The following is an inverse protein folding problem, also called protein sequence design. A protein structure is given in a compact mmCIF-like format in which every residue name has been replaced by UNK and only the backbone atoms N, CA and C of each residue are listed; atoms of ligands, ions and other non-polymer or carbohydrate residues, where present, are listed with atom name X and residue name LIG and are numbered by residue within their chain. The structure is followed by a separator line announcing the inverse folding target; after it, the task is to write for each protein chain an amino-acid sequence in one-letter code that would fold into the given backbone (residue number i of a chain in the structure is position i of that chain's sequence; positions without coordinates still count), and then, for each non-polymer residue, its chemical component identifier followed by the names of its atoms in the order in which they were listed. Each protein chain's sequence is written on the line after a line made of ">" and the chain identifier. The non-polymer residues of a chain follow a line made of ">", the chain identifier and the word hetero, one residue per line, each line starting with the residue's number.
data_IF_903014361780
#
_entry.id   IF_903014361780
#
_cell.length_a   1.000
_cell.length_b   1.000
_cell.length_c   1.000
_cell.angle_alpha   90.00
_cell.angle_beta   90.00
_cell.angle_gamma   90.00
#
_symmetry.space_group_name_H-M   'P 1'
#
loop_
_entity.id
_entity.type
_entity.pdbx_description
1 polymer ?
#
# COMPACT_ATOMS: atom_id res chain seq x y z
N UNK A 1 8.30 -6.60 -5.20
CA UNK A 1 9.56 -7.29 -4.75
C UNK A 1 9.62 -7.81 -6.08
N UNK A 2 9.25 -8.15 -6.66
CA UNK A 2 9.58 -8.85 -8.44
C UNK A 2 10.10 -7.82 -9.65
N UNK A 3 10.21 -6.65 -8.88
CA UNK A 3 10.79 -5.56 -10.49
C UNK A 3 9.49 -5.19 -11.58
N UNK A 4 8.18 -5.21 -11.25
CA UNK A 4 7.49 -5.23 -12.23
C UNK A 4 6.95 -3.73 -12.34
N UNK A 5 7.36 -2.92 -11.42
CA UNK A 5 6.58 -1.38 -11.66
C UNK A 5 8.42 -0.90 -11.43
N UNK A 6 8.27 0.00 -12.70
CA UNK A 6 9.27 0.38 -12.98
C UNK A 6 9.70 1.86 -13.10
N UNK A 7 7.94 2.57 -13.03
CA UNK A 7 8.17 3.68 -12.35
C UNK A 7 7.42 4.22 -12.39
N UNK A 8 7.20 5.47 -11.24
CA UNK A 8 6.05 5.22 -10.32
C UNK A 8 5.53 6.85 -10.00
N UNK A 9 4.73 6.86 -9.98
CA UNK A 9 4.52 8.63 -9.55
C UNK A 9 5.17 8.87 -8.20
N UNK A 10 5.21 9.83 -8.13
CA UNK A 10 5.89 10.80 -7.44
C UNK A 10 5.21 10.79 -5.78
N UNK A 11 3.75 10.74 -6.29
CA UNK A 11 2.33 11.37 -5.01
C UNK A 11 2.45 9.53 -4.21
N UNK A 12 1.30 9.55 -3.18
CA UNK A 12 1.23 8.88 -2.00
C UNK A 12 -0.27 8.56 -1.80
N UNK A 13 -0.40 7.72 -0.96
CA UNK A 13 -1.85 7.74 -0.37
C UNK A 13 -1.96 6.99 1.14
N UNK A 14 -2.46 6.69 1.72
CA UNK A 14 -3.02 6.33 3.35
C UNK A 14 -2.17 5.20 3.51
N UNK A 15 -1.67 4.01 4.08
CA UNK A 15 -1.43 3.13 4.42
C UNK A 15 -1.93 2.46 5.49
N UNK A 16 -2.60 1.30 5.91
CA UNK A 16 -3.09 0.83 6.80
C UNK A 16 -2.83 -0.77 7.03
N UNK A 17 -2.45 -1.73 8.28
CA UNK A 17 -2.52 -2.54 8.87
C UNK A 17 -3.72 -3.21 8.83
N UNK A 18 -3.83 -4.47 7.96
CA UNK A 18 -4.95 -4.94 7.95
C UNK A 18 -5.65 -5.73 9.42
N UNK A 19 -4.61 -5.74 10.38
CA UNK A 19 -4.42 -6.16 11.76
C UNK A 19 -5.71 -4.75 12.42
N UNK A 20 -4.62 -3.83 12.38
CA UNK A 20 -5.57 -2.02 13.02
C UNK A 20 -6.66 -2.14 12.16
N UNK A 21 -6.89 -2.29 10.53
CA UNK A 21 -8.06 -1.98 10.36
C UNK A 21 -9.03 -2.70 10.61
N UNK A 22 -8.71 -4.02 10.96
CA UNK A 22 -10.07 -5.23 11.60
C UNK A 22 -9.76 -4.77 12.90
N UNK A 23 -9.42 -4.57 13.86
CA UNK A 23 -9.40 -3.72 15.25
C UNK A 23 -10.95 -2.70 15.03
N UNK A 24 -10.17 -1.43 13.76
CA UNK A 24 -11.18 -0.24 13.86
C UNK A 24 -12.59 -1.20 13.10
N UNK A 25 -12.83 -2.26 12.43
CA UNK A 25 -14.11 -2.48 11.94
C UNK A 25 -14.94 -3.35 12.85
N UNK A 26 -14.21 -4.31 13.93
CA UNK A 26 -14.69 -4.44 15.69
C UNK A 26 -15.29 -3.66 16.41
N UNK A 27 -14.55 -2.44 16.76
CA UNK A 27 -14.69 -1.70 17.64
C UNK A 27 -15.73 -0.85 16.93
N UNK A 28 -15.85 -0.81 15.72
CA UNK A 28 -16.96 -0.04 15.42
C UNK A 28 -18.11 -0.28 15.45
N UNK A 29 -18.79 -1.76 16.16
CA UNK A 29 -19.77 -2.99 15.94
C UNK A 29 -20.46 -2.67 17.96
N UNK A 30 -20.43 -1.35 17.97
CA UNK A 30 -20.57 -1.19 19.12
C UNK A 30 -22.11 -0.53 18.82
N UNK A 31 -22.93 -1.07 19.93
CA UNK A 31 -24.43 -1.23 20.48
C UNK A 31 -24.35 0.11 21.01
N UNK A 32 -25.45 1.32 20.16
CA UNK A 32 -25.95 2.45 21.63
C UNK A 32 -25.13 3.72 21.47
N UNK A 33 -24.27 3.70 20.20
CA UNK A 33 -23.83 4.32 19.82
C UNK A 33 -23.84 5.42 18.43
N UNK A 34 -24.67 4.89 17.86
CA UNK A 34 -25.62 5.62 16.46
C UNK A 34 -24.65 5.35 15.69
N UNK A 35 -25.23 6.33 14.31
CA UNK A 35 -23.92 6.31 13.35
C UNK A 35 -22.74 6.90 13.42
N UNK A 36 -21.57 6.12 12.66
CA UNK A 36 -20.44 7.08 12.95
C UNK A 36 -19.22 6.32 11.52
N UNK A 37 -18.85 7.35 11.16
CA UNK A 37 -17.60 7.75 10.00
C UNK A 37 -16.27 6.99 10.63
N UNK A 38 -15.71 6.92 10.27
CA UNK A 38 -14.64 6.54 10.82
C UNK A 38 -13.26 6.26 9.63
N UNK A 39 -12.44 7.04 9.84
CA UNK A 39 -11.22 6.97 8.22
C UNK A 39 -9.79 6.00 8.89
N UNK A 40 -9.87 5.01 8.04
CA UNK A 40 -8.60 4.32 8.27
C UNK A 40 -7.58 4.73 8.21
N UNK A 41 -6.94 5.77 8.14
CA UNK A 41 -5.65 6.72 7.37
C UNK A 41 -5.09 6.75 8.15
N UNK A 42 -4.36 5.79 8.52
CA UNK A 42 -3.34 5.50 9.92
C UNK A 42 -2.11 6.39 9.47
N UNK A 43 -1.27 5.99 8.33
CA UNK A 43 0.06 6.59 7.78
C UNK A 43 0.09 6.63 6.60
N UNK A 44 -0.06 7.62 6.40
CA UNK A 44 0.31 8.90 4.73
C UNK A 44 1.79 8.63 4.60
N UNK A 45 2.24 7.81 3.01
CA UNK A 45 3.59 7.50 2.74
C UNK A 45 3.52 7.42 0.92
N UNK A 46 4.31 7.73 0.39
CA UNK A 46 4.59 8.30 -0.75
C UNK A 46 4.75 7.17 -1.45
N UNK A 47 4.54 6.64 -2.40
CA UNK A 47 5.15 5.31 -3.19
C UNK A 47 6.58 5.14 -3.05
N UNK A 48 7.39 6.32 -3.79
CA UNK A 48 8.70 6.33 -3.52
C UNK A 48 9.31 5.48 -1.91
N UNK A 49 9.02 5.97 -1.13
CA UNK A 49 9.35 6.04 0.35
C UNK A 49 8.93 4.68 0.76
N UNK A 50 7.52 3.95 0.31
CA UNK A 50 7.56 2.36 0.38
C UNK A 50 8.60 1.86 -0.46
N UNK A 51 8.81 2.13 -1.27
CA UNK A 51 9.91 1.27 -2.36
C UNK A 51 11.38 1.32 -1.33
N UNK A 52 12.04 2.52 -0.73
CA UNK A 52 12.65 3.01 -0.07
C UNK A 52 13.00 2.07 1.21
N UNK A 53 12.06 2.03 1.81
CA UNK A 53 11.97 1.38 2.76
C UNK A 53 11.66 -0.21 2.84
N UNK A 54 11.43 -0.79 1.70
CA UNK A 54 11.23 -1.92 1.47
C UNK A 54 12.84 -2.45 0.84
N UNK A 55 13.57 -1.49 0.23
CA UNK A 55 14.54 -1.96 -0.93
C UNK A 55 15.73 -1.66 0.89
N UNK A 56 15.54 -1.10 1.96
CA UNK A 56 16.40 -0.67 2.85
C UNK A 56 16.30 -2.58 3.73
N UNK A 57 14.66 -2.68 4.42
CA UNK A 57 14.57 -3.64 5.42
C UNK A 57 15.28 -5.42 4.47
N UNK A 58 14.51 -5.26 3.55
CA UNK A 58 14.79 -6.47 2.18
C UNK A 58 16.86 -6.71 1.56
N UNK A 59 17.35 -5.36 2.22
CA UNK A 59 19.01 -5.48 1.65
C UNK A 59 18.78 -5.16 0.11
N UNK A 60 17.76 -5.24 -0.57
CA UNK A 60 17.89 -5.12 -2.14
C UNK A 60 17.34 -4.11 -2.44
N UNK A 61 17.92 -3.87 -4.17
CA UNK A 61 17.99 -2.93 -4.63
C UNK A 61 16.85 -3.22 -5.72
N UNK A 62 15.59 -1.91 -5.44
CA UNK A 62 14.43 -2.33 -6.12
C UNK A 62 14.38 -0.97 -7.07
N UNK A 63 15.12 -1.22 -8.57
CA UNK A 63 15.13 0.16 -9.12
C UNK A 63 13.46 0.47 -9.69
N UNK A 64 13.43 1.78 -9.28
CA UNK A 64 12.25 2.67 -9.52
C UNK A 64 12.71 3.91 -9.94
N UNK A 65 11.80 4.71 -11.10
CA UNK A 65 11.86 6.12 -11.69
C UNK A 65 10.68 7.01 -11.47
N UNK A 66 10.81 7.70 -10.84
CA UNK A 66 9.59 8.88 -10.30
C UNK A 66 9.57 9.34 -11.95
N UNK A 67 8.20 8.68 -12.01
CA UNK A 67 7.64 9.60 -13.66
C UNK A 67 6.69 11.02 -13.70
N UNK A 68 6.80 11.87 -14.59
CA UNK A 68 5.40 12.87 -14.68
C UNK A 68 3.99 12.14 -14.68
N UNK A 69 3.41 12.69 -13.55
CA UNK A 69 1.70 11.84 -13.64
C UNK A 69 0.93 12.08 -14.40
N UNK A 70 1.34 12.87 -15.61
CA UNK A 70 0.30 12.93 -17.02
C UNK A 70 0.66 11.72 -17.38
N UNK A 71 1.86 11.65 -17.89
CA UNK A 71 2.61 10.13 -18.69
C UNK A 71 1.90 8.68 -18.26
N UNK A 72 2.19 8.87 -16.21
CA UNK A 72 1.17 6.94 -15.93
C UNK A 72 0.04 7.39 -15.84
N UNK A 73 -0.84 8.35 -15.88
CA UNK A 73 -2.23 8.21 -15.87
C UNK A 73 -2.61 7.73 -17.11
N UNK A 74 -1.65 8.51 -18.94
CA UNK A 74 -1.95 7.86 -19.45
C UNK A 74 -1.60 6.39 -20.33
N UNK A 75 -0.34 5.41 -19.55
CA UNK A 75 -0.09 4.17 -19.68
C UNK A 75 -1.13 3.83 -18.60
N UNK A 76 -1.56 4.03 -17.77
CA UNK A 76 -2.76 3.60 -17.38
C UNK A 76 -4.12 2.83 -17.95
N UNK A 77 -4.29 4.50 -18.82
CA UNK A 77 -5.20 3.92 -19.30
C UNK A 77 -4.99 2.97 -20.71
N UNK A 78 -3.87 2.93 -20.62
CA UNK A 78 -3.86 1.76 -21.98
C UNK A 78 -3.38 0.84 -21.66
N UNK A 79 -2.77 0.07 -19.92
CA UNK A 79 -2.96 -0.77 -19.09
C UNK A 79 -4.34 -1.40 -19.24
N UNK A 80 -5.23 -0.63 -19.07
CA UNK A 80 -7.00 -0.88 -18.65
C UNK A 80 -7.38 -1.43 -19.97
N UNK A 81 -7.14 -0.48 -21.03
CA UNK A 81 -7.71 -1.15 -22.06
C UNK A 81 -6.99 -2.36 -22.69
N UNK A 82 -5.71 -2.80 -22.59
CA UNK A 82 -5.36 -4.06 -22.79
C UNK A 82 -5.26 -5.25 -22.07
N UNK A 83 -5.70 -5.12 -20.39
CA UNK A 83 -6.28 -5.88 -19.90
C UNK A 83 -7.31 -6.55 -20.06
N UNK A 84 -8.35 -5.59 -20.55
CA UNK A 84 -9.83 -6.22 -21.43
C UNK A 84 -9.62 -7.69 -22.13
N UNK A 85 -8.05 -7.59 -22.98
CA UNK A 85 -7.85 -8.76 -23.81
C UNK A 85 -6.53 -9.94 -23.11
N UNK A 86 -6.32 -9.79 -22.13
CA UNK A 86 -5.13 -10.44 -21.52
C UNK A 86 -5.69 -11.48 -20.31
N UNK A 87 -4.93 -12.64 -20.72
CA UNK A 87 -5.89 -13.56 -19.69
C UNK A 87 -5.09 -13.32 -18.72
N UNK A 88 -4.28 -12.35 -17.89
CA UNK A 88 -3.41 -12.45 -16.75
C UNK A 88 -3.95 -10.66 -16.37
N UNK A 89 -3.65 -10.46 -15.26
CA UNK A 89 -3.56 -9.12 -14.11
C UNK A 89 -2.27 -8.60 -14.26
N UNK A 90 -2.52 -7.52 -15.25
CA UNK A 90 -1.64 -6.68 -15.42
C UNK A 90 -1.19 -5.63 -14.39
N UNK A 91 0.07 -5.64 -13.92
CA UNK A 91 0.82 -4.80 -12.44
C UNK A 91 0.49 -3.80 -11.89
N UNK A 92 -0.34 -2.51 -12.76
CA UNK A 92 -0.64 -1.03 -12.61
C UNK A 92 -1.84 -1.27 -13.68
N UNK A 93 -3.15 -0.18 -13.07
CA UNK A 93 -3.96 -0.01 -13.59
C UNK A 93 -4.13 1.31 -13.77
N UNK A 94 -5.59 2.33 -14.20
CA UNK A 94 -5.28 3.55 -14.51
C UNK A 94 -5.77 3.99 -12.59
N UNK A 95 -6.71 3.67 -11.97
CA UNK A 95 -7.22 4.10 -10.80
C UNK A 95 -5.93 3.73 -9.63
N UNK A 96 -5.32 3.12 -9.63
CA UNK A 96 -4.17 2.88 -8.48
C UNK A 96 -3.13 4.24 -9.02
N UNK A 97 -3.13 4.66 -10.35
CA UNK A 97 -1.80 5.65 -10.65
C UNK A 97 -2.34 6.86 -10.01
N UNK A 98 -3.58 7.15 -10.49
CA UNK A 98 -4.84 8.24 -10.10
C UNK A 98 -4.97 8.20 -8.60
N UNK A 99 -5.11 7.36 -7.86
CA UNK A 99 -5.01 7.31 -6.52
C UNK A 99 -3.83 8.14 -5.80
N UNK A 100 -2.57 7.57 -5.97
CA UNK A 100 -1.73 8.06 -5.67
C UNK A 100 -0.98 9.56 -6.25
N UNK A 101 -1.43 9.76 -7.44
CA UNK A 101 -1.95 11.50 -7.73
C UNK A 101 -1.99 12.03 -6.96
N UNK A 102 -3.19 11.99 -5.88
CA UNK A 102 -3.95 12.68 -5.77
C UNK A 102 -3.78 13.20 -4.28
N UNK A 103 -2.61 12.58 -3.77
CA UNK A 103 -1.61 13.12 -2.53
C UNK A 103 -2.91 13.13 -1.24
N UNK A 104 -3.74 12.24 -1.32
CA UNK A 104 -4.39 12.09 -0.05
C UNK A 104 -4.10 11.80 1.25
N UNK A 105 -4.09 13.48 1.90
CA UNK A 105 -4.01 12.92 3.49
C UNK A 105 -5.47 13.17 4.27
N UNK A 106 -5.34 11.97 4.91
CA UNK A 106 -6.92 12.29 5.31
C UNK A 106 -6.69 12.38 6.87
N UNK A 107 -7.52 13.04 7.75
CA UNK A 107 -7.52 13.04 9.11
C UNK A 107 -8.37 11.93 9.72
N UNK A 108 -7.07 10.99 10.51
CA UNK A 108 -7.73 9.57 11.92
C UNK A 108 -8.06 9.96 13.00
N UNK A 109 -7.86 11.58 13.21
CA UNK A 109 -7.73 11.52 14.91
C UNK A 109 -9.09 11.14 15.30
N UNK A 110 -10.09 11.23 14.82
CA UNK A 110 -11.77 10.62 15.62
C UNK A 110 -11.38 9.01 15.75
N UNK A 111 -11.12 7.95 14.48
CA UNK A 111 -10.80 6.84 14.66
C UNK A 111 -10.16 6.79 15.74
N UNK A 112 -8.74 7.33 16.15
CA UNK A 112 -8.07 7.30 17.11
C UNK A 112 -8.52 7.45 18.48
N UNK A 113 -9.00 8.62 18.66
CA UNK A 113 -9.88 9.17 19.78
C UNK A 113 -10.79 8.27 20.14
N UNK A 114 -11.82 7.84 19.42
CA UNK A 114 -13.48 7.14 19.56
C UNK A 114 -12.99 5.44 19.78
N UNK A 115 -11.73 5.00 19.09
CA UNK A 115 -11.59 3.60 19.11
C UNK A 115 -10.57 3.28 19.96
N UNK A 116 -9.46 4.04 20.37
CA UNK A 116 -8.66 3.24 20.84
C UNK A 116 -7.78 3.20 20.27
N UNK A 117 -7.35 3.75 18.99
CA UNK A 117 -6.41 3.08 17.97
C UNK A 117 -4.88 3.86 18.14
N UNK A 118 -4.09 3.00 18.16
CA UNK A 118 -2.59 3.22 17.97
C UNK A 118 -1.99 2.58 17.00
N UNK A 119 -1.62 2.94 15.64
CA UNK A 119 -1.58 2.27 14.64
C UNK A 119 0.02 1.56 14.61
N UNK A 120 0.15 0.39 14.39
CA UNK A 120 1.70 -0.24 13.72
C UNK A 120 2.54 0.51 13.16
N UNK A 121 3.66 0.43 13.16
CA UNK A 121 4.79 1.29 13.07
C UNK A 121 4.37 0.34 11.06
N UNK A 122 4.15 1.31 10.02
CA UNK A 122 4.40 1.15 8.25
C UNK A 122 5.67 0.16 8.05
N UNK A 123 7.06 0.27 8.77
CA UNK A 123 8.05 -0.79 8.52
C UNK A 123 7.47 -2.07 9.57
N UNK A 124 6.68 -2.22 10.31
CA UNK A 124 6.35 -3.23 11.07
C UNK A 124 5.33 -3.71 10.06
N UNK A 125 4.45 -3.51 9.74
CA UNK A 125 3.35 -3.49 8.74
C UNK A 125 4.02 -4.35 7.25
N UNK A 126 5.08 -3.61 6.92
CA UNK A 126 5.88 -3.97 5.70
C UNK A 126 6.56 -4.87 5.95
N UNK A 127 7.00 -5.46 6.88
CA UNK A 127 8.23 -6.62 7.03
C UNK A 127 7.61 -7.69 7.46
N UNK A 128 6.56 -7.62 8.35
CA UNK A 128 5.73 -8.62 8.44
C UNK A 128 4.87 -9.11 7.14
N UNK A 129 4.32 -8.24 6.75
CA UNK A 129 3.71 -8.46 5.18
C UNK A 129 5.11 -9.03 3.89
N UNK A 130 6.03 -9.29 3.87
CA UNK A 130 6.94 -9.83 3.43
C UNK A 130 7.63 -10.86 3.92
N UNK A 131 7.43 -10.92 4.92
CA UNK A 131 7.77 -12.31 5.78
C UNK A 131 6.85 -13.41 5.35
N UNK A 132 5.34 -13.06 5.31
CA UNK A 132 4.55 -13.72 5.35
C UNK A 132 4.26 -14.00 4.10
N UNK A 133 5.08 -13.00 3.30
CA UNK A 133 4.39 -13.74 1.38
C UNK A 133 6.33 -14.72 1.08
N UNK A 134 6.68 -14.70 2.14
CA UNK A 134 8.09 -15.46 1.83
C UNK A 134 7.47 -17.20 2.33
N UNK A 135 7.21 -17.14 3.29
CA UNK A 135 6.40 -18.05 4.48
C UNK A 135 5.21 -18.79 3.67
N UNK A 136 4.48 -18.32 2.91
CA UNK A 136 3.84 -18.51 1.69
C UNK A 136 3.52 -19.09 0.06
N UNK A 137 4.76 -18.88 0.28
CA UNK A 137 5.55 -19.21 -1.30
C UNK A 137 5.36 -18.05 -2.10
N UNK A 138 4.93 -17.09 -2.05
CA UNK A 138 4.56 -15.99 -3.24
C UNK A 138 5.78 -15.16 -3.30
N UNK A 139 6.88 -15.19 -2.60
CA UNK A 139 7.99 -14.46 -2.99
C UNK A 139 9.30 -15.44 -2.67
N UNK A 140 10.33 -15.72 -3.16
CA UNK A 140 11.47 -16.63 -3.37
C UNK A 140 12.29 -15.89 -2.22
N UNK A 141 13.10 -16.68 -1.68
CA UNK A 141 13.66 -16.13 -0.34
C UNK A 141 15.17 -15.40 -1.14
N UNK A 142 15.24 -15.10 -2.24
CA UNK A 142 15.62 -14.16 -3.37
C UNK A 142 14.90 -12.90 -2.90
N UNK A 143 13.73 -12.90 -3.50
CA UNK A 143 12.89 -11.78 -3.39
C UNK A 143 12.71 -11.17 -2.13
N UNK A 144 12.68 -12.13 -0.89
CA UNK A 144 12.15 -11.38 0.53
C UNK A 144 13.81 -10.75 0.75
N UNK A 145 14.65 -11.32 0.43
CA UNK A 145 16.27 -10.61 0.92
C UNK A 145 16.18 -11.29 2.36
N UNK A 146 16.74 -10.06 3.16
CA UNK A 146 17.00 -10.21 4.55
C UNK A 146 15.82 -10.87 5.75
N UNK A 147 14.53 -10.66 4.86
CA UNK A 147 13.29 -11.04 5.41
C UNK A 147 12.85 -12.52 5.29
N UNK A 148 13.82 -13.30 4.99
CA UNK A 148 13.25 -14.73 3.99
C UNK A 148 13.80 -15.64 5.15
N UNK A 149 14.35 -15.15 6.19
CA UNK A 149 14.75 -15.79 7.28
C UNK A 149 13.71 -15.84 8.68
#
# INVERSE_FOLDING_TARGET
>A
LRGLVPMTPGGGTTWVDVRDLAHIVAASMEPGKGPRGYLAATHYATFPEVVRTLASMTGRRVPFVPGPDGLLLALGRGADALQRRLPWRLPFNFEGIYTLTLLAHCDDSATRRDLGLEPRDLQETLRDTVAWLAERGHLTPRQAGRLAR
#
